data_IF_734345530841
#
_entry.id   IF_734345530841
#
_cell.length_a   1.000
_cell.length_b   1.000
_cell.length_c   1.000
_cell.angle_alpha   90.00
_cell.angle_beta   90.00
_cell.angle_gamma   90.00
#
_symmetry.space_group_name_H-M   'P 1'
#
loop_
_entity.id
_entity.type
_entity.pdbx_description
1 polymer ?
#
# COMPACT_ATOMS: atom_id res chain seq x y z
N UNK A 1 -10.38 16.82 1.62
CA UNK A 1 -10.59 15.50 2.06
C UNK A 1 -9.66 14.54 1.97
N UNK A 2 -8.89 13.94 2.60
CA UNK A 2 -7.69 12.48 2.44
C UNK A 2 -8.26 11.38 2.72
N UNK A 3 -7.54 10.61 1.48
CA UNK A 3 -8.43 9.44 1.84
C UNK A 3 -6.89 8.63 1.66
N UNK A 4 -7.13 7.28 2.65
CA UNK A 4 -5.88 6.65 3.31
C UNK A 4 -5.95 4.92 2.32
N UNK A 5 -5.86 4.42 2.20
CA UNK A 5 -5.63 2.62 1.96
C UNK A 5 -4.19 2.27 2.53
N UNK A 6 -4.68 1.53 3.59
CA UNK A 6 -3.43 1.31 4.29
C UNK A 6 -3.17 -0.56 4.45
N UNK A 7 -1.72 -0.44 3.99
CA UNK A 7 -1.62 -2.29 3.65
C UNK A 7 -0.05 -2.72 4.46
N UNK A 8 -1.38 -3.23 5.81
CA UNK A 8 0.05 -3.32 6.68
C UNK A 8 0.82 -4.88 6.60
N UNK A 9 1.63 -5.02 5.94
CA UNK A 9 2.58 -5.66 5.85
C UNK A 9 4.10 -5.92 6.05
N UNK A 10 5.05 -6.71 6.42
CA UNK A 10 6.15 -6.31 6.86
C UNK A 10 6.61 -7.34 5.84
N UNK A 11 7.75 -7.20 5.57
CA UNK A 11 9.08 -7.69 4.15
C UNK A 11 8.10 -7.98 2.78
N UNK A 12 8.58 -8.48 2.36
CA UNK A 12 8.41 -9.08 0.61
C UNK A 12 7.26 -9.07 0.16
N UNK A 13 6.68 -8.61 -0.36
CA UNK A 13 5.39 -9.11 -1.33
C UNK A 13 5.75 -10.54 -2.12
N UNK A 14 4.67 -11.67 -1.62
CA UNK A 14 4.65 -12.98 -2.22
C UNK A 14 3.14 -13.18 -2.83
N UNK A 15 3.40 -14.02 -3.61
CA UNK A 15 2.00 -14.77 -4.57
C UNK A 15 1.18 -13.45 -4.85
N UNK A 16 0.04 -13.91 -4.24
CA UNK A 16 -1.38 -12.70 -4.79
C UNK A 16 -1.04 -11.58 -4.14
N UNK A 17 -0.21 -11.10 -3.55
CA UNK A 17 -0.16 -9.83 -2.84
C UNK A 17 0.22 -8.64 -3.62
N UNK A 18 1.05 -8.73 -4.43
CA UNK A 18 0.97 -7.90 -5.53
C UNK A 18 0.01 -7.34 -6.54
N UNK A 19 -1.34 -8.36 -6.65
CA UNK A 19 -2.73 -8.10 -7.14
C UNK A 19 -3.67 -7.42 -6.37
N UNK A 20 -2.96 -7.40 -4.99
CA UNK A 20 -3.76 -6.68 -3.95
C UNK A 20 -3.69 -5.34 -3.77
N UNK A 21 -2.21 -5.07 -3.90
CA UNK A 21 -1.52 -3.54 -3.76
C UNK A 21 -1.90 -2.99 -5.06
N UNK A 22 -2.21 -3.52 -6.36
CA UNK A 22 -2.38 -2.85 -7.32
C UNK A 22 -4.20 -2.93 -7.17
N UNK A 23 -4.75 -3.65 -6.88
CA UNK A 23 -6.51 -3.48 -6.47
C UNK A 23 -6.79 -2.46 -5.66
N UNK A 24 -5.89 -1.99 -4.54
CA UNK A 24 -6.51 -1.54 -3.37
C UNK A 24 -5.93 -0.02 -4.18
N UNK A 25 -4.63 -0.11 -4.90
CA UNK A 25 -4.50 1.40 -5.61
C UNK A 25 -5.64 2.04 -6.55
N UNK A 26 -6.34 0.99 -7.21
CA UNK A 26 -7.31 1.55 -8.16
C UNK A 26 -8.42 1.82 -7.06
N UNK A 27 -8.88 1.17 -6.53
CA UNK A 27 -10.26 1.82 -5.66
C UNK A 27 -9.91 2.89 -4.86
N UNK A 28 -8.64 3.20 -4.92
CA UNK A 28 -8.47 4.14 -4.18
C UNK A 28 -8.41 5.50 -4.99
N UNK A 29 -8.21 5.55 -6.10
CA UNK A 29 -8.21 6.08 -7.12
C UNK A 29 -9.52 6.48 -7.51
N UNK A 30 -10.61 5.40 -7.94
CA UNK A 30 -11.75 5.65 -8.18
C UNK A 30 -12.23 6.36 -7.12
N UNK A 31 -12.51 5.97 -5.93
CA UNK A 31 -13.05 6.77 -4.66
C UNK A 31 -12.42 8.37 -4.63
N UNK A 32 -11.11 7.89 -5.09
CA UNK A 32 -10.80 9.72 -4.74
C UNK A 32 -11.37 10.66 -5.77
N UNK A 33 -11.48 10.08 -7.33
CA UNK A 33 -12.58 10.63 -7.78
C UNK A 33 -14.18 10.82 -7.88
N UNK A 34 -14.58 10.02 -7.08
CA UNK A 34 -16.22 10.14 -6.68
C UNK A 34 -16.41 10.93 -5.62
N UNK A 35 -15.27 11.14 -4.51
CA UNK A 35 -15.90 11.38 -3.71
C UNK A 35 -15.00 13.24 -3.72
N UNK A 36 -14.48 13.18 -4.30
CA UNK A 36 -13.52 14.57 -5.15
C UNK A 36 -12.31 15.02 -3.57
N UNK A 37 -11.61 13.78 -3.21
CA UNK A 37 -10.18 14.27 -2.62
C UNK A 37 -9.81 14.64 -3.08
N UNK A 38 -8.55 15.15 -2.41
CA UNK A 38 -7.39 16.25 -2.69
C UNK A 38 -6.65 15.87 -2.28
N UNK A 39 -6.27 14.55 -1.81
CA UNK A 39 -4.83 14.05 -1.84
C UNK A 39 -5.38 12.40 -1.73
N UNK A 40 -4.87 11.57 -1.82
CA UNK A 40 -4.45 9.84 -2.20
C UNK A 40 -3.36 9.39 -1.41
N UNK A 41 -3.38 8.33 -0.65
CA UNK A 41 -2.23 8.35 0.22
C UNK A 41 -2.59 6.62 0.22
N UNK A 42 -1.47 5.52 -0.37
CA UNK A 42 -1.73 4.69 -0.07
C UNK A 42 -0.14 3.93 1.09
N UNK A 43 -0.79 3.84 1.96
CA UNK A 43 0.14 3.64 3.50
C UNK A 43 0.45 2.74 3.87
N UNK A 44 2.12 2.18 3.05
CA UNK A 44 2.52 1.30 3.37
C UNK A 44 3.39 0.39 5.09
N UNK A 45 3.36 -0.77 5.57
CA UNK A 45 3.88 -0.69 6.72
C UNK A 45 5.61 -1.39 7.17
N UNK A 46 6.26 -1.31 5.35
CA UNK A 46 7.59 -1.68 5.37
C UNK A 46 8.30 -0.94 3.79
N UNK A 47 9.30 -0.95 3.95
CA UNK A 47 10.23 -0.43 2.75
C UNK A 47 10.44 -1.69 1.58
N UNK A 48 10.46 -2.58 2.07
CA UNK A 48 10.12 -4.11 1.03
C UNK A 48 8.59 -4.05 0.12
N UNK A 49 7.13 -3.17 0.81
CA UNK A 49 6.95 -3.27 0.47
C UNK A 49 6.43 -2.04 -0.88
N UNK A 50 7.11 -1.38 -0.05
CA UNK A 50 6.94 0.21 -1.22
C UNK A 50 8.13 0.26 -2.20
N UNK A 51 8.90 -0.12 -2.10
CA UNK A 51 10.39 -0.78 -3.33
C UNK A 51 9.32 -1.73 -4.88
N UNK A 52 8.38 -2.60 -4.13
CA UNK A 52 7.82 -2.88 -5.18
C UNK A 52 6.92 -1.84 -5.82
N UNK A 53 6.41 -1.11 -5.24
CA UNK A 53 5.26 -0.09 -5.60
C UNK A 53 6.40 1.35 -6.49
N UNK A 54 7.48 1.44 -6.68
CA UNK A 54 8.62 2.01 -7.01
C UNK A 54 9.79 1.54 -8.44
N UNK A 55 8.99 0.12 -8.59
CA UNK A 55 9.39 -0.06 -9.22
C UNK A 55 9.90 0.14 -11.09
N UNK A 56 10.54 0.79 -11.78
CA UNK A 56 10.70 1.48 -12.88
C UNK A 56 10.50 0.27 -13.92
N UNK A 57 9.76 1.03 -14.79
CA UNK A 57 9.10 0.68 -16.04
C UNK A 57 7.92 -0.43 -15.89
N UNK A 58 7.41 -0.71 -14.40
CA UNK A 58 6.32 -1.48 -13.95
C UNK A 58 5.09 -0.83 -14.25
N UNK A 59 4.09 -0.96 -14.81
CA UNK A 59 2.81 -0.30 -15.13
C UNK A 59 2.26 0.28 -13.93
N UNK A 60 2.36 -0.89 -12.56
CA UNK A 60 1.70 -0.44 -11.33
C UNK A 60 2.15 0.76 -10.94
N UNK A 61 3.32 1.56 -11.04
CA UNK A 61 4.28 2.62 -10.39
C UNK A 61 3.38 3.57 -11.59
N UNK A 62 3.81 3.28 -12.55
CA UNK A 62 3.09 4.59 -13.51
C UNK A 62 1.62 4.98 -13.28
N UNK A 63 0.88 3.81 -13.38
CA UNK A 63 -0.43 4.37 -12.75
C UNK A 63 -0.70 5.10 -11.53
N UNK A 64 0.28 4.32 -10.56
CA UNK A 64 0.11 5.09 -9.42
C UNK A 64 0.70 6.22 -9.28
N UNK A 65 1.67 6.53 -9.67
CA UNK A 65 2.09 8.03 -10.63
C UNK A 65 0.65 9.21 -10.84
N UNK A 66 0.48 8.23 -12.29
CA UNK A 66 -0.31 9.15 -13.04
C UNK A 66 -1.62 9.40 -11.97
N UNK A 67 -2.33 8.85 -11.29
CA UNK A 67 -3.87 8.68 -10.09
C UNK A 67 -3.54 9.90 -9.23
N UNK A 68 -1.91 9.77 -8.93
CA UNK A 68 -1.55 11.10 -7.88
C UNK A 68 -1.41 10.20 -6.92
N UNK A 69 -1.05 9.19 -6.81
CA UNK A 69 -1.66 8.69 -5.35
C UNK A 69 -0.08 8.56 -4.68
N UNK A 70 0.26 9.17 -3.38
CA UNK A 70 1.03 9.29 -2.66
C UNK A 70 1.46 7.65 -1.95
N UNK A 71 3.06 7.53 -2.33
CA UNK A 71 3.32 6.35 -1.34
C UNK A 71 3.68 6.42 0.28
N UNK A 72 3.34 6.14 1.26
CA UNK A 72 4.23 6.74 2.28
C UNK A 72 4.71 5.13 2.89
N UNK A 73 5.44 5.33 3.92
CA UNK A 73 6.04 4.33 4.59
C UNK A 73 5.57 4.77 5.86
N UNK A 74 4.50 3.77 6.55
CA UNK A 74 4.36 4.74 7.88
C UNK A 74 5.61 4.12 9.08
N UNK A 75 5.75 5.27 9.56
CA UNK A 75 6.48 5.00 10.66
C UNK A 75 6.28 3.98 12.27
N UNK A 76 6.31 2.78 12.39
CA UNK A 76 5.31 1.97 13.37
C UNK A 76 6.79 1.80 14.54
N UNK A 77 6.08 2.00 15.46
CA UNK A 77 7.02 1.89 16.62
C UNK A 77 7.34 0.31 16.75
N UNK A 78 7.86 -0.14 17.66
CA UNK A 78 8.14 -1.85 17.68
C UNK A 78 6.66 -2.70 18.09
N UNK A 79 5.87 -1.96 18.79
CA UNK A 79 4.88 -2.76 19.87
C UNK A 79 3.58 -2.89 18.08
N UNK A 80 3.76 -2.07 17.53
CA UNK A 80 2.96 -2.21 16.60
C UNK A 80 3.28 -3.02 15.00
N UNK A 81 4.72 -2.78 15.09
CA UNK A 81 5.72 -4.05 14.19
C UNK A 81 5.65 -5.37 14.30
N UNK A 82 5.44 -5.38 15.79
CA UNK A 82 5.49 -7.12 16.51
C UNK A 82 3.89 -7.35 16.29
N UNK A 83 2.65 -6.66 16.60
CA UNK A 83 1.68 -7.08 16.50
C UNK A 83 1.02 -7.15 15.13
N UNK A 84 1.24 -6.56 13.80
CA UNK A 84 1.70 -7.26 12.59
C UNK A 84 2.30 -8.07 12.15
N UNK A 85 3.08 -8.48 12.70
CA UNK A 85 3.57 -9.88 12.65
C UNK A 85 3.38 -10.93 13.19
N UNK A 86 3.18 -10.97 14.62
CA UNK A 86 1.80 -11.56 15.10
C UNK A 86 0.82 -12.17 13.95
N UNK A 87 -0.02 -11.32 13.12
CA UNK A 87 -1.10 -11.31 12.87
C UNK A 87 -0.89 -11.92 11.36
N UNK A 88 0.38 -11.64 10.93
CA UNK A 88 0.75 -12.41 8.87
C UNK A 88 1.07 -14.17 9.67
N UNK A 89 1.63 -14.53 11.14
CA UNK A 89 1.71 -15.71 11.34
C UNK A 89 0.66 -16.48 11.64
N UNK A 90 -0.67 -15.67 11.73
CA UNK A 90 -1.70 -15.86 11.62
C UNK A 90 -2.37 -16.76 10.52
N UNK A 91 -2.03 -15.76 9.59
CA UNK A 91 -2.46 -16.13 8.05
C UNK A 91 -2.19 -16.62 7.39
N UNK A 92 -0.57 -17.03 8.05
CA UNK A 92 0.64 -18.40 6.48
C UNK A 92 -0.32 -19.28 7.28
N UNK A 93 -1.01 -19.66 8.20
CA UNK A 93 -1.46 -21.10 8.59
C UNK A 93 -2.86 -21.60 7.91
#
# INVERSE_FOLDING_TARGET
MVLVEAYARIGALKGAQPRKLATDAFKLAWAGQKLGATRLILAVADEAAASYLHRPGAWLTASIRDAGIEIIVAELGDVMREAILAAQARQYR
#
